data_IF_613445799119
#
_entry.id   IF_613445799119
#
_cell.length_a   1.000
_cell.length_b   1.000
_cell.length_c   1.000
_cell.angle_alpha   90.00
_cell.angle_beta   90.00
_cell.angle_gamma   90.00
#
_symmetry.space_group_name_H-M   'P 1'
#
loop_
_entity.id
_entity.type
_entity.pdbx_description
1 polymer ?
#
# COMPACT_ATOMS: atom_id res chain seq x y z
N UNK A 1 -4.66 -5.44 -5.74
CA UNK A 1 -2.87 -4.43 -5.49
C UNK A 1 -2.47 -4.00 -6.52
N UNK A 2 -1.99 -4.40 -8.09
CA UNK A 2 -0.96 -3.78 -8.40
C UNK A 2 -1.45 -2.67 -9.24
N UNK A 3 -3.29 -2.91 -9.74
CA UNK A 3 -3.63 -1.20 -9.98
C UNK A 3 -3.49 -0.27 -8.98
N UNK A 4 -3.63 -0.17 -7.68
CA UNK A 4 -4.24 0.76 -6.46
C UNK A 4 -2.22 1.02 -6.20
N UNK A 5 -0.77 0.28 -6.33
CA UNK A 5 0.22 0.20 -6.10
C UNK A 5 0.58 1.89 -7.04
N UNK A 6 0.35 0.85 -8.57
CA UNK A 6 0.74 1.92 -9.70
C UNK A 6 0.05 3.00 -9.64
N UNK A 7 -1.16 3.09 -9.89
CA UNK A 7 -1.54 4.66 -8.94
C UNK A 7 -1.71 5.75 -8.28
N UNK A 8 -1.09 5.01 -7.25
CA UNK A 8 -0.22 5.81 -5.53
C UNK A 8 0.85 6.42 -6.54
N UNK A 9 1.47 5.78 -7.52
CA UNK A 9 2.96 6.37 -7.73
C UNK A 9 2.66 7.44 -8.96
N UNK A 10 1.49 6.87 -9.56
CA UNK A 10 0.99 8.01 -10.67
C UNK A 10 0.47 9.61 -9.31
N UNK A 11 -0.29 9.28 -8.81
CA UNK A 11 -0.12 10.07 -7.56
C UNK A 11 0.58 10.98 -7.10
N UNK A 12 1.97 10.17 -6.60
CA UNK A 12 3.24 10.83 -6.13
C UNK A 12 3.91 11.36 -7.29
N UNK A 13 3.68 11.33 -8.50
CA UNK A 13 4.39 12.10 -9.73
C UNK A 13 3.82 13.58 -10.23
N UNK A 14 2.24 13.34 -10.52
CA UNK A 14 1.59 14.17 -10.39
C UNK A 14 1.68 15.55 -9.46
N UNK A 15 1.99 15.18 -8.17
CA UNK A 15 1.92 16.05 -7.30
C UNK A 15 3.34 16.61 -7.42
N UNK A 16 4.57 15.66 -7.77
CA UNK A 16 6.13 16.04 -7.27
C UNK A 16 6.25 15.69 -8.71
N UNK A 17 6.24 16.33 -10.30
CA UNK A 17 6.61 15.61 -11.91
C UNK A 17 8.25 15.56 -11.37
N UNK A 18 8.74 14.71 -11.67
CA UNK A 18 10.25 14.01 -11.59
C UNK A 18 11.23 15.02 -13.04
N UNK A 19 12.18 15.31 -12.22
CA UNK A 19 12.97 16.16 -13.11
C UNK A 19 14.08 15.39 -14.21
N UNK A 20 14.52 15.18 -15.18
CA UNK A 20 15.44 14.68 -15.58
C UNK A 20 16.28 14.04 -14.96
N UNK A 21 17.06 14.55 -13.82
CA UNK A 21 18.57 14.44 -13.45
C UNK A 21 18.08 13.37 -12.19
N UNK A 22 16.37 12.89 -12.13
CA UNK A 22 15.96 11.71 -11.13
C UNK A 22 16.02 10.36 -11.78
N UNK A 23 16.35 10.26 -13.12
CA UNK A 23 15.95 9.00 -14.16
C UNK A 23 16.45 7.60 -13.50
N UNK A 24 17.80 8.43 -12.35
CA UNK A 24 17.99 7.05 -12.34
C UNK A 24 18.20 6.40 -10.78
N UNK A 25 16.98 7.45 -10.41
CA UNK A 25 16.56 7.10 -8.84
C UNK A 25 14.92 6.03 -8.98
N UNK A 26 14.67 6.07 -7.91
CA UNK A 26 13.36 4.99 -8.20
C UNK A 26 12.19 5.68 -6.91
N UNK A 27 11.06 5.41 -7.49
CA UNK A 27 9.68 5.40 -5.92
C UNK A 27 9.96 3.91 -5.43
N UNK A 28 10.43 4.38 -4.20
CA UNK A 28 10.60 3.45 -3.19
C UNK A 28 9.28 3.24 -2.56
N UNK A 29 8.47 2.23 -2.56
CA UNK A 29 7.16 2.38 -1.71
C UNK A 29 7.17 1.28 -0.67
N UNK A 30 7.10 1.50 0.38
CA UNK A 30 6.75 0.66 2.19
C UNK A 30 4.84 0.76 2.00
N UNK A 31 4.86 -0.93 1.62
CA UNK A 31 4.08 -1.27 1.42
C UNK A 31 3.78 -2.66 2.32
N UNK A 32 2.30 -2.95 2.47
CA UNK A 32 2.00 -4.16 3.39
C UNK A 32 0.90 -4.59 2.70
N UNK A 33 1.02 -5.90 2.29
CA UNK A 33 -0.10 -6.90 1.76
C UNK A 33 -0.75 -7.69 2.91
N UNK A 34 -1.84 -7.66 2.97
CA UNK A 34 -2.64 -9.29 3.68
C UNK A 34 -1.95 -10.41 2.08
N UNK A 35 -1.64 -11.42 3.65
CA UNK A 35 -0.93 -12.24 2.83
C UNK A 35 -1.67 -13.79 3.36
N UNK A 36 -2.34 -13.54 4.26
CA UNK A 36 -3.53 -14.54 4.89
C UNK A 36 -3.85 -16.01 3.98
N UNK A 37 -4.34 -15.26 2.59
CA UNK A 37 -4.65 -16.53 1.85
C UNK A 37 -3.86 -17.47 0.60
N UNK A 38 -2.23 -16.77 0.99
CA UNK A 38 -0.98 -17.56 0.95
C UNK A 38 -0.57 -17.91 1.44
N UNK A 39 -0.92 -18.29 2.76
CA UNK A 39 -0.26 -19.32 3.99
C UNK A 39 -0.30 -20.45 3.79
N UNK A 40 0.24 -21.53 4.77
CA UNK A 40 -0.21 -23.13 4.60
C UNK A 40 -1.39 -23.20 5.75
N UNK A 41 -2.25 -23.79 5.67
CA UNK A 41 -3.25 -24.69 6.73
C UNK A 41 -2.82 -24.52 7.89
N UNK A 42 -3.07 -24.46 9.33
CA UNK A 42 -4.51 -23.60 9.08
C UNK A 42 -4.37 -22.14 9.38
N UNK A 43 -3.40 -21.62 9.29
CA UNK A 43 -3.48 -20.45 9.12
C UNK A 43 -3.24 -19.72 7.95
N UNK A 44 -4.53 -20.32 7.09
CA UNK A 44 -5.33 -19.63 6.25
C UNK A 44 -6.59 -19.39 6.20
N UNK A 45 -6.88 -19.95 7.08
CA UNK A 45 -8.37 -19.82 7.73
C UNK A 45 -8.37 -19.51 9.28
N UNK A 46 -9.13 -20.00 10.35
CA UNK A 46 -8.79 -19.24 11.80
C UNK A 46 -7.76 -19.57 12.49
N UNK A 47 -6.94 -20.34 12.24
CA UNK A 47 -5.86 -21.08 12.74
C UNK A 47 -4.61 -19.61 13.10
N UNK A 48 -4.70 -18.19 12.32
CA UNK A 48 -4.25 -16.93 11.83
C UNK A 48 -5.00 -15.90 12.81
N UNK A 49 -4.65 -15.22 14.09
CA UNK A 49 -5.33 -14.09 14.84
C UNK A 49 -4.86 -13.21 14.06
N UNK A 50 -5.82 -12.20 13.41
CA UNK A 50 -5.99 -10.66 13.16
C UNK A 50 -5.33 -11.14 11.91
N UNK A 51 -4.53 -9.88 11.24
CA UNK A 51 -4.26 -8.90 10.06
C UNK A 51 -3.33 -9.80 9.65
N UNK A 52 -2.88 -10.99 8.81
CA UNK A 52 -1.80 -11.84 8.20
C UNK A 52 -0.73 -10.62 7.14
N UNK A 53 -0.79 -9.39 7.56
CA UNK A 53 0.53 -8.32 6.57
C UNK A 53 1.85 -9.28 6.37
N UNK A 54 2.43 -8.85 5.10
CA UNK A 54 3.72 -9.12 4.99
C UNK A 54 4.27 -8.12 4.24
N UNK A 55 5.46 -7.40 4.48
CA UNK A 55 5.81 -6.05 3.30
C UNK A 55 6.91 -6.51 2.16
N UNK A 56 5.98 -6.46 1.18
CA UNK A 56 6.74 -6.01 -0.07
C UNK A 56 7.63 -5.11 -0.42
N UNK A 57 9.33 -5.48 -0.51
CA UNK A 57 9.96 -3.97 -1.39
C UNK A 57 9.26 -4.13 -2.58
N UNK A 58 8.41 -2.92 -2.92
CA UNK A 58 8.38 -3.02 -4.32
C UNK A 58 9.17 -1.21 -4.46
N UNK A 59 9.55 -1.30 -6.23
CA UNK A 59 10.74 -0.53 -6.83
C UNK A 59 9.96 -0.08 -8.03
N UNK A 60 10.06 1.05 -8.47
CA UNK A 60 9.52 1.36 -9.61
C UNK A 60 10.54 2.72 -10.03
N UNK A 61 11.07 2.61 -11.41
CA UNK A 61 12.13 2.89 -11.43
C UNK A 61 11.49 4.60 -11.78
N UNK A 62 12.60 5.46 -11.93
CA UNK A 62 11.69 7.24 -11.92
C UNK A 62 11.65 7.36 -13.78
N UNK A 63 12.28 6.69 -14.27
CA UNK A 63 12.94 6.59 -15.99
C UNK A 63 11.05 6.15 -16.44
N UNK A 64 10.88 5.07 -15.86
CA UNK A 64 9.16 4.61 -16.21
C UNK A 64 7.99 5.65 -16.43
N UNK A 65 8.30 6.95 -15.74
CA UNK A 65 7.66 8.00 -16.38
C UNK A 65 8.08 8.89 -16.59
N UNK A 66 9.04 8.97 -17.81
CA UNK A 66 10.42 9.77 -18.48
C UNK A 66 10.54 9.69 -19.81
N UNK A 67 9.98 10.59 -20.49
CA UNK A 67 10.77 10.02 -22.22
C UNK A 67 12.49 10.09 -21.86
N UNK A 68 12.95 9.45 -23.34
CA UNK A 68 14.34 9.54 -22.75
C UNK A 68 15.05 10.89 -23.19
N UNK A 69 14.52 11.51 -23.45
CA UNK A 69 14.67 13.37 -23.31
C UNK A 69 14.81 13.80 -21.96
N UNK A 70 14.03 12.87 -20.95
CA UNK A 70 13.88 13.30 -19.42
C UNK A 70 12.39 14.28 -19.50
N UNK A 71 11.42 14.31 -20.21
CA UNK A 71 10.39 14.94 -20.04
C UNK A 71 9.47 13.89 -19.00
N UNK A 72 8.22 14.96 -18.40
CA UNK A 72 7.44 13.26 -17.73
C UNK A 72 6.34 13.33 -19.04
N UNK A 73 6.27 11.64 -18.71
CA UNK A 73 5.57 11.08 -19.65
C UNK A 73 3.99 11.61 -19.17
N UNK A 74 2.65 11.67 -20.06
CA UNK A 74 1.35 11.55 -19.90
C UNK A 74 0.99 10.13 -18.48
N UNK A 75 -0.18 10.69 -17.46
CA UNK A 75 -0.41 9.89 -16.77
C UNK A 75 -1.66 9.42 -17.20
N UNK A 76 -1.23 8.61 -17.87
CA UNK A 76 -2.64 7.99 -18.84
C UNK A 76 -2.88 6.37 -18.00
N UNK A 77 -3.76 5.39 -18.93
CA UNK A 77 -3.49 4.44 -19.13
C UNK A 77 -3.28 3.66 -19.41
N UNK A 78 -2.01 3.71 -20.80
CA UNK A 78 -0.81 2.99 -21.15
C UNK A 78 -0.02 3.04 -20.16
N UNK A 79 0.44 4.26 -19.02
CA UNK A 79 1.30 4.13 -18.65
C UNK A 79 0.99 3.53 -17.24
N UNK A 80 -0.02 3.65 -16.91
CA UNK A 80 -0.86 2.47 -15.72
C UNK A 80 -0.69 0.93 -15.36
N UNK A 81 -0.92 0.76 -16.91
CA UNK A 81 -0.63 -0.74 -17.59
C UNK A 81 0.83 -1.13 -17.30
N UNK A 82 1.98 -0.21 -17.78
CA UNK A 82 3.30 -0.50 -17.78
C UNK A 82 3.80 -0.44 -16.61
N UNK A 83 3.42 0.18 -15.27
CA UNK A 83 3.61 0.36 -14.45
C UNK A 83 2.92 -1.03 -13.51
N UNK A 84 1.80 -1.17 -13.56
CA UNK A 84 1.37 -2.52 -13.04
C UNK A 84 2.20 -3.67 -13.39
N UNK A 85 2.83 -3.59 -14.72
CA UNK A 85 3.64 -4.91 -15.49
C UNK A 85 4.97 -5.27 -14.67
N UNK A 86 5.32 -3.76 -14.36
CA UNK A 86 6.46 -4.01 -13.85
C UNK A 86 6.64 -4.38 -12.12
N UNK A 87 5.37 -3.69 -11.54
CA UNK A 87 5.25 -4.19 -10.28
C UNK A 87 5.22 -5.47 -10.01
N UNK A 88 4.43 -6.28 -11.18
CA UNK A 88 4.09 -7.48 -11.05
C UNK A 88 5.58 -8.64 -11.00
N UNK A 89 6.34 -7.81 -11.65
CA UNK A 89 7.72 -8.44 -12.18
C UNK A 89 8.29 -8.32 -11.06
N UNK A 90 8.48 -7.08 -10.21
CA UNK A 90 8.88 -6.80 -8.34
C UNK A 90 8.29 -7.79 -7.56
N UNK A 91 7.14 -7.90 -7.87
CA UNK A 91 6.75 -9.01 -6.98
C UNK A 91 7.03 -10.11 -6.90
N UNK A 92 6.94 -10.90 -8.04
CA UNK A 92 7.50 -12.23 -8.64
C UNK A 92 9.23 -12.50 -8.29
N UNK A 93 9.97 -11.71 -8.55
CA UNK A 93 11.48 -11.55 -7.97
C UNK A 93 11.47 -11.35 -6.41
N UNK A 94 10.61 -10.44 -5.64
CA UNK A 94 10.82 -10.99 -3.78
C UNK A 94 10.33 -12.21 -4.06
N UNK A 95 9.55 -12.93 -4.32
CA UNK A 95 8.93 -14.53 -4.06
C UNK A 95 9.79 -15.16 -3.94
N UNK A 96 10.44 -15.46 -5.31
CA UNK A 96 11.59 -16.13 -5.21
C UNK A 96 12.96 -15.60 -4.37
N UNK A 97 13.30 -14.84 -3.99
CA UNK A 97 14.16 -14.18 -2.85
C UNK A 97 14.26 -14.85 -1.65
N UNK A 98 13.13 -15.00 -0.96
CA UNK A 98 12.36 -15.02 0.14
C UNK A 98 12.76 -15.84 1.06
N UNK A 99 13.08 -17.24 0.92
CA UNK A 99 13.77 -18.04 1.76
C UNK A 99 15.12 -18.66 2.33
N UNK A 100 16.09 -17.98 2.02
CA UNK A 100 17.12 -18.56 2.63
C UNK A 100 18.06 -17.61 3.90
N UNK A 101 17.76 -16.14 4.25
CA UNK A 101 18.20 -15.70 5.51
C UNK A 101 17.43 -14.95 6.18
N UNK A 102 15.97 -14.63 6.36
CA UNK A 102 14.88 -13.86 6.40
C UNK A 102 14.95 -13.52 8.02
N UNK A 103 15.40 -15.01 8.72
CA UNK A 103 15.46 -14.31 9.97
C UNK A 103 16.24 -13.56 10.49
N UNK A 104 18.10 -13.89 10.44
CA UNK A 104 18.69 -13.00 10.69
C UNK A 104 18.97 -11.72 10.06
N UNK A 105 18.59 -11.58 8.85
CA UNK A 105 18.54 -10.48 8.26
C UNK A 105 17.54 -9.59 8.87
N UNK A 106 16.20 -9.92 9.13
CA UNK A 106 14.70 -9.42 9.90
C UNK A 106 15.53 -8.72 11.29
N UNK A 107 16.08 -9.48 12.09
CA UNK A 107 16.88 -9.19 13.24
C UNK A 107 17.54 -8.32 13.20
N UNK A 108 18.72 -8.09 12.20
CA UNK A 108 19.58 -7.04 11.72
C UNK A 108 18.74 -5.71 11.42
N UNK A 109 17.91 -6.04 10.60
CA UNK A 109 17.16 -4.53 10.20
C UNK A 109 16.22 -4.06 11.40
N UNK A 110 16.04 -5.26 11.96
CA UNK A 110 15.28 -4.28 13.35
C UNK A 110 15.67 -3.67 14.09
N UNK A 111 16.90 -4.23 14.17
CA UNK A 111 18.10 -3.49 15.19
C UNK A 111 18.68 -2.29 14.58
N UNK A 112 19.14 -2.71 13.51
CA UNK A 112 19.21 -1.01 12.96
C UNK A 112 18.64 0.11 12.86
N UNK A 113 17.05 -0.41 12.82
CA UNK A 113 15.74 0.34 12.59
C UNK A 113 15.45 0.67 14.35
N UNK A 114 16.17 0.16 14.83
CA UNK A 114 15.73 0.76 16.73
C UNK A 114 16.24 1.63 17.11
N UNK A 115 17.84 1.34 16.64
CA UNK A 115 19.09 2.33 17.04
C UNK A 115 19.00 3.52 16.44
N UNK A 116 18.98 3.79 14.70
CA UNK A 116 18.80 4.64 13.94
C UNK A 116 17.08 5.78 14.38
N UNK A 117 16.30 5.22 14.69
CA UNK A 117 14.86 5.48 15.64
C UNK A 117 15.30 6.06 16.65
N UNK A 118 15.55 5.22 17.76
CA UNK A 118 16.46 6.16 19.07
C UNK A 118 17.38 7.28 19.20
N UNK A 119 17.80 7.08 17.93
CA UNK A 119 19.23 8.15 18.06
C UNK A 119 18.06 9.29 16.98
N UNK A 120 17.03 9.79 16.52
CA UNK A 120 16.73 10.40 15.03
C UNK A 120 17.44 10.77 14.03
N UNK A 121 18.13 9.44 13.40
CA UNK A 121 19.02 9.45 12.26
C UNK A 121 18.45 8.86 11.02
N UNK A 122 16.56 8.55 11.02
CA UNK A 122 15.82 8.31 10.02
C UNK A 122 15.68 9.52 9.53
N UNK A 123 15.68 9.71 8.21
CA UNK A 123 15.31 11.28 7.80
C UNK A 123 13.47 10.63 7.55
N UNK A 124 12.33 12.12 8.31
CA UNK A 124 11.50 11.60 8.03
C UNK A 124 10.88 11.15 6.87
N UNK A 125 9.59 9.96 6.84
CA UNK A 125 9.63 9.49 5.70
C UNK A 125 8.49 10.35 5.17
N UNK A 126 9.01 11.12 3.87
CA UNK A 126 8.37 11.72 2.87
C UNK A 126 7.73 11.74 1.60
N UNK A 127 7.57 10.02 1.45
CA UNK A 127 7.18 9.05 0.49
C UNK A 127 5.84 8.42 0.82
N UNK A 128 4.94 8.49 -0.08
CA UNK A 128 3.48 8.02 0.53
C UNK A 128 4.14 6.28 0.91
N UNK A 129 3.26 6.44 2.34
CA UNK A 129 2.78 4.27 2.41
C UNK A 129 1.79 3.95 1.78
N UNK A 130 1.64 2.27 2.13
CA UNK A 130 0.31 1.49 1.58
C UNK A 130 0.29 0.13 2.56
N UNK A 131 -1.12 0.13 2.48
CA UNK A 131 -1.47 -0.90 3.33
C UNK A 131 -3.04 -1.83 1.94
N UNK A 132 -2.75 -2.67 1.18
CA UNK A 132 -3.36 -3.42 0.79
C UNK A 132 -3.81 -4.42 2.14
N UNK A 133 -4.93 -4.23 2.91
CA UNK A 133 -5.49 -4.89 4.37
C UNK A 133 -6.19 -6.28 3.39
N UNK A 134 -6.96 -6.10 2.67
CA UNK A 134 -7.55 -7.18 1.98
C UNK A 134 -9.00 -7.02 2.22
N UNK A 135 -9.47 -8.35 2.38
CA UNK A 135 -10.58 -8.10 2.48
C UNK A 135 -11.49 -8.40 3.75
N UNK A 136 -11.99 -7.67 4.23
CA UNK A 136 -12.62 -7.69 5.43
C UNK A 136 -13.80 -8.69 6.06
N UNK A 137 -14.08 -9.55 5.00
CA UNK A 137 -15.15 -10.58 5.62
C UNK A 137 -14.41 -11.47 5.79
N UNK A 138 -12.85 -12.05 5.57
CA UNK A 138 -11.74 -12.85 5.82
C UNK A 138 -11.25 -12.80 7.84
N UNK A 139 -11.97 -11.73 8.24
CA UNK A 139 -11.76 -11.29 9.49
C UNK A 139 -12.76 -10.73 10.45
N UNK A 140 -13.53 -10.54 9.77
CA UNK A 140 -15.30 -9.90 10.40
C UNK A 140 -16.51 -10.78 10.27
N UNK A 141 -17.23 -11.31 10.61
CA UNK A 141 -18.51 -11.77 10.25
C UNK A 141 -19.36 -10.52 9.87
N UNK A 142 -20.56 -10.66 8.60
CA UNK A 142 -21.17 -9.44 8.44
C UNK A 142 -22.47 -9.33 8.84
N UNK A 143 -22.45 -10.43 9.53
CA UNK A 143 -24.04 -10.33 10.42
C UNK A 143 -23.90 -11.46 11.78
N UNK A 144 -24.31 -10.73 12.75
CA UNK A 144 -23.95 -11.36 14.07
C UNK A 144 -25.01 -12.50 15.00
N UNK A 145 -24.98 -13.19 15.00
CA UNK A 145 -26.63 -13.16 15.36
C UNK A 145 -26.40 -13.82 17.41
N UNK A 146 -27.72 -13.98 17.77
CA UNK A 146 -27.49 -14.73 19.06
C UNK A 146 -27.76 -16.53 19.48
N UNK A 147 -28.21 -16.49 20.36
CA UNK A 147 -28.23 -18.12 20.23
C UNK A 147 -29.11 -19.08 19.96
N UNK A 148 -29.97 -18.51 19.42
CA UNK A 148 -31.61 -18.70 18.79
C UNK A 148 -31.38 -18.40 17.28
N UNK A 149 -30.72 -17.93 17.03
CA UNK A 149 -29.86 -17.64 15.19
C UNK A 149 -30.63 -16.44 15.16
N UNK A 150 -31.25 -15.37 15.86
CA UNK A 150 -31.98 -14.03 15.22
C UNK A 150 -30.57 -13.44 15.25
N UNK A 151 -30.49 -12.94 14.15
CA UNK A 151 -29.95 -11.20 13.74
C UNK A 151 -29.98 -10.11 14.72
N UNK A 152 -28.50 -10.35 15.38
CA UNK A 152 -28.70 -8.79 16.73
C UNK A 152 -28.34 -7.73 15.89
N UNK A 153 -27.31 -7.65 15.07
CA UNK A 153 -26.62 -6.59 14.24
C UNK A 153 -26.07 -6.68 13.23
N UNK A 154 -26.01 -6.17 12.00
CA UNK A 154 -25.60 -6.23 10.68
C UNK A 154 -24.28 -5.21 10.54
N UNK A 155 -22.67 -5.42 10.32
CA UNK A 155 -22.13 -4.52 10.43
C UNK A 155 -21.68 -4.00 8.53
N UNK A 156 -22.15 -2.97 8.50
CA UNK A 156 -22.25 -1.77 6.77
C UNK A 156 -20.95 -1.62 6.66
N UNK A 157 -20.51 -1.38 7.43
CA UNK A 157 -19.12 -0.55 7.50
C UNK A 157 -17.62 -1.24 8.47
N UNK A 158 -16.81 -1.67 7.83
CA UNK A 158 -15.59 -1.56 8.47
C UNK A 158 -14.38 -0.71 7.72
N UNK A 159 -13.38 0.31 8.60
CA UNK A 159 -12.02 0.09 8.25
C UNK A 159 -11.40 0.08 9.28
N UNK A 160 -9.90 -0.36 8.78
CA UNK A 160 -8.52 0.13 9.81
C UNK A 160 -7.88 1.63 9.46
N UNK A 161 -7.41 1.72 10.74
CA UNK A 161 -6.66 2.92 10.88
C UNK A 161 -5.45 2.60 11.90
N UNK A 162 -4.66 4.02 11.91
CA UNK A 162 -3.28 3.60 12.01
C UNK A 162 -2.86 5.09 12.97
N UNK A 163 -2.68 5.23 13.96
CA UNK A 163 -1.91 6.83 14.31
C UNK A 163 -0.76 6.94 14.00
N UNK A 164 -0.89 7.62 12.82
CA UNK A 164 -0.21 8.14 11.77
C UNK A 164 0.70 9.59 12.61
N UNK A 165 2.22 9.70 12.45
CA UNK A 165 3.44 10.21 13.07
C UNK A 165 3.60 11.19 12.02
N UNK A 166 3.95 10.58 10.88
CA UNK A 166 4.78 10.96 9.70
C UNK A 166 4.17 12.45 8.75
N UNK A 167 4.97 13.26 8.33
CA UNK A 167 4.52 14.17 7.43
C UNK A 167 3.60 13.64 6.12
N UNK A 168 4.21 12.38 5.49
CA UNK A 168 3.23 11.68 4.28
C UNK A 168 1.93 10.77 4.76
N UNK A 169 0.95 10.81 4.09
CA UNK A 169 -0.24 9.98 4.59
C UNK A 169 0.34 8.00 4.30
N UNK A 170 -0.42 8.07 4.93
CA UNK A 170 -0.31 6.17 4.71
C UNK A 170 -1.47 6.03 4.36
N UNK A 171 -1.78 5.79 2.97
CA UNK A 171 -2.52 4.76 1.91
C UNK A 171 -3.18 3.67 2.41
N UNK A 172 -4.51 3.54 2.16
CA UNK A 172 -4.92 2.36 2.40
C UNK A 172 -6.07 1.64 1.37
N UNK A 173 -5.66 0.16 1.05
CA UNK A 173 -7.40 -0.25 0.19
C UNK A 173 -7.48 -1.22 1.09
N UNK A 174 -8.70 -1.43 1.32
CA UNK A 174 -9.78 -2.73 1.98
C UNK A 174 -11.12 -2.34 0.75
N UNK A 175 -11.53 -3.83 1.42
CA UNK A 175 -12.96 -4.63 0.85
C UNK A 175 -14.06 -4.65 1.74
N UNK A 176 -15.19 -4.68 1.60
CA UNK A 176 -16.00 -4.97 2.65
C UNK A 176 -17.43 -4.34 1.65
N UNK A 177 -18.39 -5.56 1.88
CA UNK A 177 -19.64 -5.86 1.55
C UNK A 177 -19.33 -5.35 -0.41
N UNK A 178 -18.28 -6.30 -0.85
CA UNK A 178 -18.41 -5.56 -2.40
C UNK A 178 -17.60 -4.71 -2.50
N UNK A 179 -17.45 -3.50 -1.61
CA UNK A 179 -17.12 -2.28 -2.23
C UNK A 179 -15.54 -2.67 -1.31
N UNK A 180 -14.94 -1.76 -2.37
CA UNK A 180 -13.67 -1.47 -2.74
C UNK A 180 -13.35 0.49 -2.16
N UNK A 181 -12.78 0.12 -0.62
CA UNK A 181 -12.51 1.45 0.40
C UNK A 181 -11.05 1.33 -0.01
N UNK A 182 -11.15 3.19 -0.36
CA UNK A 182 -9.66 3.80 -0.05
C UNK A 182 -9.45 5.01 0.70
N UNK A 183 -8.68 4.71 1.72
CA UNK A 183 -8.27 5.77 3.07
C UNK A 183 -7.07 6.20 2.89
N UNK A 184 -6.59 7.13 3.75
CA UNK A 184 -5.50 7.25 3.89
C UNK A 184 -5.88 7.65 5.80
N UNK A 185 -4.69 6.99 6.70
CA UNK A 185 -4.13 7.74 8.11
C UNK A 185 -2.83 9.19 7.98
N UNK A 186 -3.51 10.06 8.33
CA UNK A 186 -2.88 11.36 8.80
C UNK A 186 -2.57 11.77 9.49
N UNK A 187 -1.42 12.76 9.56
CA UNK A 187 -1.15 13.31 11.18
C UNK A 187 -1.72 14.96 10.58
N UNK A 188 -3.02 15.22 11.18
CA UNK A 188 -3.75 16.44 11.11
C UNK A 188 -2.68 17.63 11.57
N UNK A 189 -1.81 17.52 12.08
CA UNK A 189 -0.78 18.66 12.55
C UNK A 189 0.30 19.49 11.52
N UNK A 190 0.42 18.20 10.29
CA UNK A 190 1.21 18.14 8.99
C UNK A 190 0.73 18.39 8.02
N UNK A 191 -0.21 18.02 7.53
CA UNK A 191 -1.07 17.71 6.59
C UNK A 191 -2.46 17.78 6.72
N UNK A 192 -3.26 19.17 5.80
CA UNK A 192 -4.21 19.33 5.65
C UNK A 192 -5.64 17.99 5.56
N UNK A 193 -6.85 18.06 6.02
CA UNK A 193 -7.79 16.61 5.47
C UNK A 193 -8.01 17.14 3.66
N UNK A 194 -7.72 18.58 3.48
CA UNK A 194 -8.44 19.04 2.30
C UNK A 194 -7.31 18.41 1.71
N UNK A 195 -5.97 18.41 1.79
CA UNK A 195 -4.70 18.14 0.62
C UNK A 195 -4.98 16.33 0.89
N UNK A 196 -4.99 16.00 1.84
CA UNK A 196 -5.77 14.41 1.67
C UNK A 196 -6.99 13.67 0.70
N UNK A 197 -7.73 14.57 0.57
CA UNK A 197 -8.92 14.57 0.14
C UNK A 197 -8.73 14.51 -1.57
N UNK A 198 -7.76 15.59 -1.68
CA UNK A 198 -7.11 15.84 -2.67
C UNK A 198 -6.37 14.41 -3.78
N UNK A 199 -5.37 14.19 -3.03
CA UNK A 199 -4.93 12.87 -2.92
C UNK A 199 -5.53 11.55 -3.22
N UNK A 200 -6.60 11.69 -2.60
CA UNK A 200 -7.79 10.27 -2.32
C UNK A 200 -8.44 10.72 -3.68
N UNK A 201 -8.76 11.84 -4.06
CA UNK A 201 -9.20 11.44 -5.31
C UNK A 201 -8.66 11.84 -6.39
N UNK A 202 -7.60 11.85 -6.42
CA UNK A 202 -6.69 11.69 -7.92
C UNK A 202 -6.54 10.18 -7.63
N UNK A 203 -5.99 9.65 -6.48
CA UNK A 203 -5.66 8.17 -6.53
C UNK A 203 -7.07 7.39 -7.36
N UNK A 204 -8.09 7.54 -6.45
CA UNK A 204 -9.22 6.89 -7.22
C UNK A 204 -9.62 7.58 -8.78
N UNK A 205 -9.10 8.19 -9.50
CA UNK A 205 -9.35 8.70 -10.89
C UNK A 205 -8.67 8.08 -11.47
N UNK A 206 -6.86 7.95 -11.35
CA UNK A 206 -6.07 6.75 -11.81
C UNK A 206 -6.27 5.68 -11.43
N UNK A 207 -6.84 5.35 -10.38
CA UNK A 207 -7.38 3.15 -10.00
C UNK A 207 -8.34 3.08 -11.57
N UNK A 208 -9.58 4.39 -11.71
CA UNK A 208 -10.45 4.00 -12.96
C UNK A 208 -9.80 4.39 -14.25
N UNK A 209 -8.88 4.72 -14.55
CA UNK A 209 -7.86 4.47 -15.73
C UNK A 209 -8.13 2.93 -16.57
N UNK A 210 -8.30 1.51 -15.53
CA UNK A 210 -8.44 0.85 -16.02
C UNK A 210 -9.54 0.27 -16.72
N UNK A 211 -10.88 1.25 -16.43
CA UNK A 211 -11.54 0.87 -17.09
C UNK A 211 -12.33 1.58 -18.38
N UNK A 212 -11.34 2.75 -18.38
CA UNK A 212 -11.61 3.53 -19.64
C UNK A 212 -10.64 2.48 -20.90
#
# INVERSE_FOLDING_TARGET
MSVAHASLAMVAVFFNPPSKDAADFALNNFCMVDTRPRLKAPYTGEGYPGYALCPPMLHLPVSLFLTPEGSSLPLDRDLLMKLMGELGNCYMGYKQRAIAYVAQASDMFAHALKQGYAANRFPANQCYMFSSDGRGELYLNPTFQDANGSVMFKLNKFFTSLNHPHPAPYFRLSSWNRVIDVGADFNGNVVSAEDVSMYLAKWKEFMFLIMS
#
